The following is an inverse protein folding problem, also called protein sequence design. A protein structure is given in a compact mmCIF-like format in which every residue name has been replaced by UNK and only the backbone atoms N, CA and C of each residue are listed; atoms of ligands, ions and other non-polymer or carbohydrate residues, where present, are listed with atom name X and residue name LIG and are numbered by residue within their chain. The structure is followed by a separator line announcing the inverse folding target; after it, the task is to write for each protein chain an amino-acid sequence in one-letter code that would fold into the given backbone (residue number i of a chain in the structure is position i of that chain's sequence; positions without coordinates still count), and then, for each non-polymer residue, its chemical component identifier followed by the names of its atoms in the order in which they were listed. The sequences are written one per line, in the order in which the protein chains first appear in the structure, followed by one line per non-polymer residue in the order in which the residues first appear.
data_IF_377034370217
#
_entry.id   IF_377034370217
#
_cell.length_a   1.000
_cell.length_b   1.000
_cell.length_c   1.000
_cell.angle_alpha   90.00
_cell.angle_beta   90.00
_cell.angle_gamma   90.00
#
_symmetry.space_group_name_H-M   'P 1'
#
loop_
_entity.id
_entity.type
_entity.pdbx_description
1 polymer ?
#
# COMPACT_ATOMS: atom_id res chain seq x y z
N UNK A 1 0.07 -1.06 -6.99
CA UNK A 1 -0.67 0.05 -7.57
C UNK A 1 0.01 1.01 -8.84
N UNK A 2 -1.45 1.69 -9.34
CA UNK A 2 -1.03 2.89 -10.27
C UNK A 2 -1.11 4.07 -9.36
N UNK A 3 -1.02 4.72 -9.30
CA UNK A 3 -1.29 6.04 -8.15
C UNK A 3 -1.04 7.50 -9.62
N UNK A 4 -2.28 8.02 -10.45
CA UNK A 4 -2.28 9.07 -11.55
C UNK A 4 -2.61 10.52 -10.51
N UNK A 5 -2.29 11.16 -10.11
CA UNK A 5 -2.69 12.53 -10.01
C UNK A 5 -3.08 13.79 -11.02
N UNK A 6 -3.39 14.42 -11.03
CA UNK A 6 -4.42 15.51 -12.08
C UNK A 6 -2.91 16.44 -12.63
N UNK A 7 -2.34 16.33 -11.31
CA UNK A 7 -0.72 17.55 -11.51
C UNK A 7 0.35 17.07 -11.08
N UNK A 8 1.22 17.30 -11.34
CA UNK A 8 2.35 16.92 -10.71
C UNK A 8 3.10 18.02 -9.36
N UNK A 9 2.73 18.91 -9.33
CA UNK A 9 2.73 19.97 -8.07
C UNK A 9 1.37 20.38 -7.61
N UNK A 10 1.56 19.74 -6.54
CA UNK A 10 0.31 20.44 -5.25
C UNK A 10 0.03 21.58 -5.35
N UNK A 11 -0.79 22.52 -5.00
CA UNK A 11 -0.69 23.59 -4.44
C UNK A 11 -0.41 24.08 -2.93
N UNK A 12 0.64 24.77 -2.86
CA UNK A 12 0.90 24.99 -1.28
C UNK A 12 -0.09 25.24 -0.62
N UNK A 13 -0.99 26.35 -0.80
CA UNK A 13 -1.94 26.53 0.03
C UNK A 13 -3.74 26.35 -0.34
N UNK A 14 -4.76 27.26 0.60
CA UNK A 14 -5.84 27.06 -0.45
C UNK A 14 -6.36 27.85 -1.39
N UNK A 15 -5.41 29.32 -1.06
CA UNK A 15 -5.91 30.60 -1.77
C UNK A 15 -4.92 29.91 -3.52
N UNK A 16 -4.32 29.39 -3.29
CA UNK A 16 -3.52 28.70 -4.68
C UNK A 16 -4.46 27.63 -5.42
N UNK A 17 -4.30 26.63 -4.26
CA UNK A 17 -5.74 25.64 -5.28
C UNK A 17 -6.79 26.39 -5.73
N UNK A 18 -7.45 27.40 -4.82
CA UNK A 18 -8.98 27.88 -5.53
C UNK A 18 -8.91 28.80 -6.55
N UNK A 19 -7.21 29.38 -6.53
CA UNK A 19 -7.04 30.67 -7.46
C UNK A 19 -7.02 29.57 -8.94
N UNK A 20 -6.58 28.49 -8.90
CA UNK A 20 -6.00 27.89 -9.93
C UNK A 20 -7.07 27.15 -11.17
N UNK A 21 -8.47 26.81 -10.58
CA UNK A 21 -9.21 26.40 -11.44
C UNK A 21 -8.97 25.12 -11.79
N UNK A 22 -7.90 24.27 -11.00
CA UNK A 22 -7.35 22.87 -11.51
C UNK A 22 -8.22 22.06 -10.99
N UNK A 23 -8.83 20.92 -10.91
CA UNK A 23 -9.65 19.71 -10.24
C UNK A 23 -7.74 18.83 -9.70
N UNK A 24 -7.90 18.66 -8.23
CA UNK A 24 -6.93 18.42 -7.39
C UNK A 24 -7.32 17.18 -7.04
N UNK A 25 -6.59 15.99 -7.89
CA UNK A 25 -7.40 14.92 -7.65
C UNK A 25 -6.24 13.26 -7.83
N UNK A 26 -6.46 12.58 -7.33
CA UNK A 26 -5.45 11.11 -7.12
C UNK A 26 -6.41 10.17 -7.83
N UNK A 27 -6.49 9.67 -9.62
CA UNK A 27 -6.95 8.21 -8.86
C UNK A 27 -5.91 6.93 -8.81
N UNK A 28 -5.98 6.30 -8.10
CA UNK A 28 -5.63 5.17 -7.47
C UNK A 28 -6.32 3.55 -7.92
N UNK A 29 -5.54 2.79 -8.64
CA UNK A 29 -5.93 1.96 -9.14
C UNK A 29 -4.71 0.76 -8.26
N UNK A 30 -5.10 -0.04 -7.09
CA UNK A 30 -4.84 -0.59 -5.97
C UNK A 30 -3.79 -2.14 -6.71
N UNK A 31 -4.59 -2.64 -7.43
CA UNK A 31 -4.77 -4.35 -8.22
C UNK A 31 -4.17 -3.65 -9.72
N UNK A 32 -3.37 -2.96 -9.83
CA UNK A 32 -2.76 -2.46 -11.33
C UNK A 32 -1.28 -3.59 -11.07
N UNK A 33 -1.31 -4.64 -12.42
CA UNK A 33 -0.37 -5.63 -12.14
C UNK A 33 1.04 -4.32 -12.51
N UNK A 34 0.81 -3.31 -13.05
CA UNK A 34 2.45 -2.35 -13.08
C UNK A 34 2.23 -1.11 -12.21
N UNK A 35 3.10 -0.51 -11.83
CA UNK A 35 2.93 1.56 -11.73
C UNK A 35 3.02 2.17 -13.11
N UNK A 36 3.12 3.11 -12.43
CA UNK A 36 3.13 4.37 -13.67
C UNK A 36 4.20 4.19 -14.47
N UNK A 37 5.85 3.68 -13.78
CA UNK A 37 6.57 3.40 -14.63
C UNK A 37 6.80 2.31 -15.06
N UNK A 38 6.00 1.42 -15.05
CA UNK A 38 5.88 0.11 -15.78
C UNK A 38 6.49 -0.82 -14.64
N UNK A 39 6.72 -0.94 -13.70
CA UNK A 39 6.98 -1.69 -12.37
C UNK A 39 6.02 -2.77 -12.19
N UNK A 40 6.63 -3.87 -11.93
CA UNK A 40 5.48 -4.38 -10.94
C UNK A 40 5.85 -4.32 -9.48
N UNK A 41 5.14 -5.25 -8.63
CA UNK A 41 5.15 -4.54 -7.38
C UNK A 41 6.58 -5.90 -7.00
N UNK A 42 7.07 -5.29 -6.06
CA UNK A 42 8.27 -5.98 -4.90
C UNK A 42 7.32 -6.78 -4.27
N UNK A 43 7.38 -8.23 -4.00
CA UNK A 43 7.21 -8.89 -3.27
C UNK A 43 8.01 -9.61 -2.01
N UNK A 44 7.99 -9.77 -0.82
CA UNK A 44 8.09 -9.88 0.08
C UNK A 44 7.16 -10.27 1.36
N UNK A 45 8.33 -10.86 2.95
CA UNK A 45 6.91 -11.42 3.88
C UNK A 45 7.49 -10.48 4.75
N UNK A 46 6.40 -10.63 5.94
CA UNK A 46 6.72 -10.19 7.17
C UNK A 46 5.86 -8.94 7.12
N UNK A 47 4.70 -8.38 6.23
CA UNK A 47 3.72 -7.28 6.87
C UNK A 47 3.03 -6.83 7.74
N UNK A 48 3.35 -7.65 8.41
CA UNK A 48 2.85 -7.82 10.20
C UNK A 48 3.59 -7.26 11.27
N UNK A 49 5.14 -7.21 10.55
CA UNK A 49 6.58 -6.32 11.33
C UNK A 49 7.02 -5.15 10.78
N UNK A 50 5.95 -4.77 9.64
CA UNK A 50 6.26 -3.41 9.03
C UNK A 50 5.70 -2.23 10.05
N UNK A 51 6.58 -1.54 10.63
CA UNK A 51 5.95 -0.54 11.32
C UNK A 51 5.38 0.41 11.31
N UNK A 52 4.40 1.03 12.07
CA UNK A 52 3.40 2.15 11.59
C UNK A 52 3.77 3.06 12.33
N UNK A 53 3.52 4.49 12.16
CA UNK A 53 4.04 5.45 12.31
C UNK A 53 2.60 5.62 13.89
N UNK A 54 3.51 6.72 15.40
CA UNK A 54 2.43 5.91 16.44
C UNK A 54 1.51 7.16 16.55
N UNK A 55 1.59 8.51 15.30
CA UNK A 55 0.80 9.53 15.22
C UNK A 55 0.24 9.02 14.22
N UNK A 56 0.21 8.84 13.29
CA UNK A 56 -0.88 9.13 11.98
C UNK A 56 -0.92 7.53 11.52
N UNK A 57 -0.12 6.42 11.80
CA UNK A 57 -0.61 5.42 11.79
C UNK A 57 -0.20 4.84 10.19
N UNK A 58 0.33 5.91 9.59
CA UNK A 58 1.17 5.45 8.21
C UNK A 58 2.02 4.03 8.21
N UNK A 59 2.26 3.25 7.34
CA UNK A 59 3.00 2.23 6.83
C UNK A 59 4.73 3.02 6.73
N UNK A 60 5.49 2.76 7.53
CA UNK A 60 7.01 2.73 7.07
C UNK A 60 7.10 2.28 5.50
N UNK A 61 8.09 3.49 4.96
CA UNK A 61 8.07 3.28 4.05
C UNK A 61 9.83 4.03 3.09
N UNK A 62 10.02 4.22 1.76
CA UNK A 62 11.19 4.63 1.25
C UNK A 62 11.18 6.02 1.58
N UNK A 63 10.04 6.85 1.89
CA UNK A 63 10.40 8.12 1.59
C UNK A 63 10.27 8.55 3.55
N UNK A 64 10.06 7.83 4.17
CA UNK A 64 10.21 7.69 5.76
C UNK A 64 12.30 8.23 5.82
N UNK A 65 12.62 8.87 6.67
CA UNK A 65 14.32 8.76 6.82
C UNK A 65 14.58 7.64 7.93
N UNK A 66 15.53 7.17 7.44
CA UNK A 66 16.32 6.19 8.66
C UNK A 66 17.49 6.49 9.39
N UNK A 67 17.12 6.71 10.49
CA UNK A 67 18.32 6.74 11.62
C UNK A 67 19.02 5.22 12.10
N UNK A 68 19.84 5.24 12.86
CA UNK A 68 20.16 4.17 13.39
C UNK A 68 19.36 3.32 14.20
N UNK A 69 18.69 3.97 15.04
CA UNK A 69 17.62 3.40 16.05
C UNK A 69 16.15 4.37 15.90
N UNK A 70 15.97 5.02 15.68
CA UNK A 70 15.06 5.65 14.98
C UNK A 70 14.37 5.86 13.34
N UNK A 71 12.86 6.50 12.94
CA UNK A 71 13.09 6.44 11.26
C UNK A 71 12.26 7.90 12.34
N UNK A 72 11.88 9.30 10.98
CA UNK A 72 10.69 9.95 11.05
C UNK A 72 10.21 9.94 9.52
N UNK A 73 8.61 10.16 10.23
CA UNK A 73 7.70 9.55 9.40
C UNK A 73 7.01 10.68 8.01
N UNK A 74 7.40 10.23 6.83
CA UNK A 74 7.37 10.94 5.78
C UNK A 74 5.81 11.84 5.63
N UNK A 75 4.49 10.94 6.25
CA UNK A 75 3.56 12.31 6.28
C UNK A 75 3.25 13.38 7.40
N UNK A 76 3.79 12.95 8.50
CA UNK A 76 3.44 14.09 9.96
C UNK A 76 4.60 14.34 10.40
N UNK A 77 6.12 14.09 10.37
CA UNK A 77 7.14 14.11 10.39
C UNK A 77 7.88 13.44 12.32
N UNK A 78 6.50 12.89 12.64
CA UNK A 78 6.70 12.24 13.81
C UNK A 78 8.18 11.35 13.83
N UNK A 79 8.87 11.52 15.17
CA UNK A 79 9.79 10.37 14.79
C UNK A 79 9.53 8.95 15.75
N UNK A 80 10.17 7.76 15.46
CA UNK A 80 9.53 6.89 15.88
C UNK A 80 10.61 5.54 15.99
N UNK A 81 10.40 5.41 17.46
CA UNK A 81 11.44 4.22 17.50
C UNK A 81 11.25 2.99 16.87
N UNK A 82 12.65 2.38 16.74
CA UNK A 82 12.34 0.77 15.73
C UNK A 82 12.98 -0.17 17.22
N UNK A 83 12.40 -1.40 17.19
CA UNK A 83 12.69 -2.37 17.69
C UNK A 83 13.44 -3.09 17.84
N UNK A 84 14.40 -3.77 18.25
CA UNK A 84 15.36 -4.72 18.09
C UNK A 84 15.17 -4.98 16.18
N UNK A 85 14.42 -5.66 16.06
CA UNK A 85 14.03 -6.78 15.23
C UNK A 85 14.06 -5.77 13.83
N UNK A 86 13.50 -5.19 13.64
CA UNK A 86 13.46 -3.96 12.71
C UNK A 86 14.55 -3.33 12.17
N UNK A 87 15.62 -3.05 13.87
CA UNK A 87 17.00 -2.45 13.01
C UNK A 87 17.88 -3.61 12.39
N UNK A 88 17.47 -4.52 12.74
CA UNK A 88 18.56 -5.60 12.26
C UNK A 88 17.92 -5.83 10.70
N UNK A 89 16.59 -5.82 10.88
CA UNK A 89 15.90 -6.10 8.97
C UNK A 89 16.30 -4.63 8.13
N UNK A 90 16.33 -3.46 8.65
CA UNK A 90 17.03 -2.11 8.19
C UNK A 90 18.43 -1.94 7.87
N UNK A 91 19.12 -2.39 9.01
CA UNK A 91 21.12 -2.34 8.62
C UNK A 91 20.82 -2.87 7.39
N UNK A 92 20.11 -3.74 6.48
CA UNK A 92 20.51 -4.07 5.49
C UNK A 92 19.44 -4.10 4.45
N UNK A 93 19.72 -2.49 3.95
CA UNK A 93 18.46 -1.69 3.04
C UNK A 93 18.23 -2.97 1.91
N UNK A 94 19.18 -3.55 1.69
CA UNK A 94 18.60 -4.51 -0.05
C UNK A 94 17.94 -5.38 0.43
N UNK A 95 17.55 -5.73 1.30
CA UNK A 95 16.61 -7.16 1.75
C UNK A 95 15.52 -7.03 1.97
N UNK A 96 15.27 -6.01 1.78
CA UNK A 96 13.26 -5.65 2.16
C UNK A 96 12.96 -4.95 1.53
N UNK A 97 11.90 -5.30 0.92
CA UNK A 97 10.93 -5.17 -0.72
C UNK A 97 10.62 -3.34 -0.21
N UNK A 98 10.09 -2.89 1.53
CA UNK A 98 9.72 -1.79 1.95
C UNK A 98 10.42 -0.14 1.64
N UNK A 99 11.99 -0.84 1.46
CA UNK A 99 12.95 -0.03 1.26
C UNK A 99 13.69 -0.05 -0.55
N UNK A 100 13.31 -1.01 -0.80
CA UNK A 100 13.58 -0.90 -2.15
C UNK A 100 12.49 -0.15 -2.87
N UNK A 101 11.03 -0.21 -3.02
CA UNK A 101 9.93 0.66 -3.81
C UNK A 101 9.09 0.91 -3.11
N UNK A 102 8.32 1.60 -3.69
CA UNK A 102 6.65 2.42 -3.00
C UNK A 102 5.85 1.43 -3.48
N UNK A 103 5.98 0.36 -4.36
CA UNK A 103 4.98 -0.46 -4.93
C UNK A 103 5.44 -2.41 -4.43
N UNK A 104 4.62 -2.46 -3.56
CA UNK A 104 4.65 -3.70 -2.56
C UNK A 104 4.08 -4.29 -2.03
N UNK A 105 4.29 -5.60 -2.48
CA UNK A 105 2.81 -6.36 -1.93
C UNK A 105 3.62 -7.74 -0.55
N UNK A 106 3.03 -7.19 0.54
CA UNK A 106 3.73 -8.09 1.86
C UNK A 106 2.93 -8.85 2.44
N UNK A 107 3.33 -10.49 2.01
CA UNK A 107 2.69 -11.30 2.75
C UNK A 107 2.61 -11.64 4.57
N UNK A 108 1.14 -11.22 4.78
CA UNK A 108 1.11 -11.74 6.54
C UNK A 108 0.98 -12.62 6.76
N UNK A 109 1.33 -13.24 7.96
CA UNK A 109 1.09 -14.54 8.07
C UNK A 109 -0.05 -14.97 8.53
N UNK A 110 -0.35 -16.30 7.75
CA UNK A 110 -1.53 -17.05 8.29
C UNK A 110 -1.57 -16.73 10.08
N UNK A 111 -2.96 -15.92 10.29
CA UNK A 111 -3.27 -15.78 11.84
C UNK A 111 -4.01 -17.28 12.18
N UNK A 112 -4.24 -17.76 11.40
CA UNK A 112 -5.05 -19.33 11.66
C UNK A 112 -4.52 -20.73 11.49
N UNK A 113 -4.92 -21.79 12.23
CA UNK A 113 -4.27 -23.16 11.72
C UNK A 113 -4.54 -23.30 10.44
N UNK A 114 -3.84 -24.31 9.61
CA UNK A 114 -4.05 -24.60 8.27
C UNK A 114 -5.61 -24.83 7.80
N UNK A 115 -5.88 -25.79 8.97
CA UNK A 115 -7.78 -26.25 8.35
C UNK A 115 -8.71 -24.70 8.35
N UNK A 116 -8.68 -23.86 9.81
CA UNK A 116 -9.49 -22.37 9.41
C UNK A 116 -9.27 -21.66 8.49
N UNK A 117 -7.47 -21.29 7.80
CA UNK A 117 -7.56 -20.83 6.58
C UNK A 117 -8.01 -21.52 5.82
N UNK A 118 -7.84 -23.19 5.22
CA UNK A 118 -8.40 -23.11 4.35
C UNK A 118 -10.32 -23.24 3.94
N UNK A 119 -10.80 -22.98 5.01
CA UNK A 119 -11.89 -22.32 5.33
C UNK A 119 -12.38 -21.24 5.19
N UNK A 120 -11.45 -20.32 5.23
CA UNK A 120 -12.03 -19.01 5.26
C UNK A 120 -12.04 -17.81 4.38
N UNK A 121 -11.28 -18.54 3.10
CA UNK A 121 -10.87 -17.48 1.68
C UNK A 121 -10.98 -18.22 0.04
N UNK A 122 -11.63 -19.07 -0.12
CA UNK A 122 -11.38 -19.45 -1.42
C UNK A 122 -13.02 -19.16 -2.08
N UNK A 123 -13.05 -17.93 -3.00
CA UNK A 123 -14.44 -17.43 -3.43
C UNK A 123 -14.63 -18.07 -4.67
N UNK A 124 -15.89 -18.59 -4.29
CA UNK A 124 -16.59 -19.25 -5.32
C UNK A 124 -16.79 -18.55 -6.16
N UNK A 125 -17.06 -18.78 -7.58
CA UNK A 125 -17.27 -18.06 -9.12
C UNK A 125 -18.59 -18.75 -9.06
N UNK A 126 -20.00 -18.33 -8.93
CA UNK A 126 -21.32 -19.06 -9.66
C UNK A 126 -21.38 -18.05 -10.61
N UNK A 127 -21.54 -18.59 -11.83
CA UNK A 127 -22.71 -18.40 -12.78
C UNK A 127 -24.12 -18.55 -12.80
N UNK A 128 -24.83 -17.26 -12.55
CA UNK A 128 -26.43 -17.21 -12.32
C UNK A 128 -26.96 -17.22 -14.01
N UNK A 129 -26.98 -18.17 -14.59
CA UNK A 129 -27.82 -17.92 -16.15
C UNK A 129 -29.20 -17.74 -15.82
N UNK A 130 -30.01 -17.05 -16.43
CA UNK A 130 -31.58 -16.84 -16.63
C UNK A 130 -31.65 -17.10 -17.50
N UNK A 131 -32.76 -18.17 -17.39
CA UNK A 131 -33.66 -19.08 -18.32
C UNK A 131 -35.33 -18.81 -18.92
N UNK A 132 -35.25 -17.51 -18.33
CA UNK A 132 -36.78 -16.99 -18.48
C UNK A 132 -36.85 -16.40 -19.99
N UNK A 133 -37.34 -17.29 -21.35
CA UNK A 133 -37.74 -17.09 -22.31
C UNK A 133 -39.38 -17.10 -22.09
N UNK A 134 -40.00 -15.90 -22.30
CA UNK A 134 -41.27 -15.37 -22.96
C UNK A 134 -41.19 -15.64 -24.56
N UNK A 135 -41.64 -16.98 -25.16
CA UNK A 135 -41.54 -17.07 -26.24
C UNK A 135 -42.90 -16.07 -26.52
N UNK A 136 -43.20 -15.14 -26.76
CA UNK A 136 -44.30 -14.61 -27.29
C UNK A 136 -44.78 -15.14 -28.60
N UNK A 137 -45.32 -15.82 -28.68
CA UNK A 137 -46.56 -16.39 -29.90
C UNK A 137 -47.90 -16.55 -28.98
#
# INVERSE_FOLDING_TARGET
MAVRATVSRFPMDADAREGSGLLWGVTVTPFAAVDENHRAPSYSSGGDLLPRCENCWAYFNTYCELEQWSWSCSLCGNLNGLSSDAIERYSRPQSCAEMMSSFVDLELPSQESAEEAAMLACPVYVAAVDLSCKTGE
#
